data_IF_755344463257
#
_entry.id   IF_755344463257
#
_cell.length_a   1.000
_cell.length_b   1.000
_cell.length_c   1.000
_cell.angle_alpha   90.00
_cell.angle_beta   90.00
_cell.angle_gamma   90.00
#
_symmetry.space_group_name_H-M   'P 1'
#
loop_
_entity.id
_entity.type
_entity.pdbx_description
1 polymer ?
#
# COMPACT_ATOMS: atom_id res chain seq x y z
N UNK A 1 30.40 21.65 20.61
CA UNK A 1 29.41 21.97 19.32
C UNK A 1 29.29 20.69 18.64
N UNK A 2 28.18 20.28 18.68
CA UNK A 2 27.57 19.08 18.04
C UNK A 2 26.23 19.06 17.29
N UNK A 3 26.51 19.03 15.78
CA UNK A 3 25.23 19.38 15.48
C UNK A 3 24.63 18.06 15.16
N UNK A 4 23.21 17.69 15.88
CA UNK A 4 23.02 16.32 15.58
C UNK A 4 22.39 16.58 14.88
N UNK A 5 22.46 15.90 12.94
CA UNK A 5 22.38 15.67 12.18
C UNK A 5 20.98 15.26 12.05
N UNK A 6 19.74 16.36 11.57
CA UNK A 6 18.58 15.87 11.69
C UNK A 6 18.06 14.75 11.03
N UNK A 7 17.79 13.70 11.10
CA UNK A 7 17.20 12.17 10.57
C UNK A 7 16.25 12.98 9.41
N UNK A 8 17.71 12.18 8.09
CA UNK A 8 17.24 13.48 6.74
C UNK A 8 15.95 12.02 6.49
N UNK A 9 14.84 12.09 6.59
CA UNK A 9 14.04 10.57 6.33
C UNK A 9 14.26 10.45 5.27
N UNK A 10 14.87 8.62 4.56
CA UNK A 10 15.37 8.33 3.75
C UNK A 10 14.62 7.09 3.68
N UNK A 11 14.19 7.06 2.26
CA UNK A 11 12.84 6.29 2.21
C UNK A 11 13.46 5.54 1.12
N UNK A 12 13.52 3.69 1.10
CA UNK A 12 13.80 3.04 0.51
C UNK A 12 12.60 2.47 -0.35
N UNK A 13 12.42 3.17 -1.56
CA UNK A 13 11.28 2.68 -2.42
C UNK A 13 11.19 0.97 -3.44
N UNK A 14 9.89 0.63 -2.47
CA UNK A 14 9.49 -0.72 -3.30
C UNK A 14 9.29 -0.60 -4.57
N UNK A 15 9.45 -1.20 -6.15
CA UNK A 15 8.91 -1.12 -7.34
C UNK A 15 6.63 -1.83 -7.06
N UNK A 16 6.58 -1.24 -6.77
CA UNK A 16 5.12 -2.16 -6.01
C UNK A 16 4.16 -0.89 -5.84
N UNK A 17 3.11 -0.43 -6.54
CA UNK A 17 1.93 0.25 -6.34
C UNK A 17 1.02 -0.37 -4.53
N UNK A 18 0.79 0.24 -3.86
CA UNK A 18 0.55 0.09 -2.65
C UNK A 18 -0.80 0.46 -2.66
N UNK A 19 -1.96 0.36 -4.06
CA UNK A 19 -3.40 0.17 -4.38
C UNK A 19 -3.20 -1.01 -4.97
N UNK A 20 -2.70 -0.75 -6.20
CA UNK A 20 -2.98 -2.42 -7.07
C UNK A 20 -2.35 -3.41 -7.40
N UNK A 21 -1.06 -3.31 -6.73
CA UNK A 21 -0.08 -4.09 -6.17
C UNK A 21 1.28 -4.56 -8.00
N UNK A 22 0.56 -3.68 -8.83
CA UNK A 22 1.60 -3.73 -10.07
C UNK A 22 2.58 -2.87 -9.80
N UNK A 23 3.54 -3.55 -10.64
CA UNK A 23 4.86 -2.63 -10.47
C UNK A 23 4.66 -1.31 -11.44
N UNK A 24 5.58 -0.73 -10.56
CA UNK A 24 6.01 0.83 -10.46
C UNK A 24 6.98 0.93 -11.79
N UNK A 25 6.95 1.30 -13.25
CA UNK A 25 7.91 1.46 -13.60
C UNK A 25 9.16 2.62 -13.74
N UNK A 26 10.21 2.54 -14.29
CA UNK A 26 10.61 4.10 -14.19
C UNK A 26 9.98 5.01 -15.04
N UNK A 27 10.07 6.28 -14.26
CA UNK A 27 9.47 7.93 -14.59
C UNK A 27 7.80 7.76 -14.68
N UNK A 28 7.23 6.45 -14.17
CA UNK A 28 5.79 6.79 -13.79
C UNK A 28 5.84 7.56 -12.25
N UNK A 29 4.41 8.43 -12.17
CA UNK A 29 4.30 9.49 -11.41
C UNK A 29 3.82 8.97 -10.41
N UNK A 30 4.58 8.85 -9.14
CA UNK A 30 3.84 8.40 -7.98
C UNK A 30 3.63 9.10 -6.93
N UNK A 31 2.98 9.07 -5.70
CA UNK A 31 2.80 9.46 -4.33
C UNK A 31 3.87 8.21 -3.51
N UNK A 32 4.55 8.96 -2.72
CA UNK A 32 4.78 7.50 -1.52
C UNK A 32 3.69 8.06 -0.39
N UNK A 33 3.43 7.23 0.28
CA UNK A 33 2.70 7.03 1.94
C UNK A 33 3.50 6.43 2.39
N UNK A 34 3.56 7.24 3.92
CA UNK A 34 4.54 6.98 4.98
C UNK A 34 3.83 7.70 6.31
N UNK A 35 4.49 6.40 7.35
CA UNK A 35 3.95 6.59 8.61
C UNK A 35 5.00 7.73 9.58
N UNK A 36 4.76 7.40 10.91
CA UNK A 36 5.90 7.27 12.00
C UNK A 36 6.99 6.14 12.09
N UNK A 37 7.39 6.21 13.09
CA UNK A 37 8.59 5.24 13.54
C UNK A 37 7.61 4.05 13.62
N UNK A 38 6.74 4.24 14.44
CA UNK A 38 6.03 2.95 14.88
C UNK A 38 4.71 2.71 13.57
N UNK A 39 4.94 3.27 12.64
CA UNK A 39 3.45 2.94 11.67
C UNK A 39 1.88 3.64 12.45
N UNK A 40 1.80 3.99 13.52
CA UNK A 40 0.48 4.34 14.19
C UNK A 40 0.15 5.70 14.13
N UNK A 41 0.56 6.95 14.08
CA UNK A 41 0.22 8.55 14.44
C UNK A 41 0.49 9.26 13.54
N UNK A 42 1.83 9.65 13.00
CA UNK A 42 1.83 10.62 12.26
C UNK A 42 1.42 10.07 10.90
N UNK A 43 0.71 11.27 10.21
CA UNK A 43 0.27 10.30 8.61
C UNK A 43 0.69 11.39 7.94
N UNK A 44 1.41 11.18 6.34
CA UNK A 44 1.78 11.74 5.60
C UNK A 44 1.72 11.10 4.10
N UNK A 45 1.48 11.75 2.75
CA UNK A 45 2.00 11.58 1.76
C UNK A 45 3.36 12.41 1.02
N UNK A 46 3.93 11.82 0.22
CA UNK A 46 4.55 13.04 -0.51
C UNK A 46 3.85 14.08 -1.18
N UNK A 47 4.22 15.00 -2.18
CA UNK A 47 3.78 15.46 -3.40
C UNK A 47 4.79 14.60 -4.69
N UNK A 48 3.75 14.38 -5.53
CA UNK A 48 4.13 13.38 -6.55
C UNK A 48 5.76 13.77 -7.63
N UNK A 49 5.99 12.52 -7.95
CA UNK A 49 7.31 12.64 -7.92
C UNK A 49 7.80 11.45 -9.36
N UNK A 50 8.68 11.63 -10.08
CA UNK A 50 8.62 10.92 -11.17
C UNK A 50 9.73 9.54 -10.44
N UNK A 51 9.21 8.15 -10.42
CA UNK A 51 10.09 7.00 -10.00
C UNK A 51 11.47 6.66 -10.60
N UNK A 52 11.83 6.40 -9.58
CA UNK A 52 13.42 6.31 -9.62
C UNK A 52 13.92 5.15 -10.40
N UNK A 53 15.21 4.82 -11.25
CA UNK A 53 15.10 3.54 -11.39
C UNK A 53 16.27 3.13 -10.76
N UNK A 54 16.10 1.72 -10.40
CA UNK A 54 17.05 0.27 -9.45
C UNK A 54 18.47 1.07 -9.32
N UNK A 55 18.90 1.33 -8.38
CA UNK A 55 20.68 2.07 -7.79
C UNK A 55 20.65 3.39 -8.31
N UNK A 56 19.40 3.79 -7.57
CA UNK A 56 19.76 5.39 -7.91
C UNK A 56 18.58 6.09 -6.70
N UNK A 57 19.19 7.31 -6.35
CA UNK A 57 18.63 8.40 -5.03
C UNK A 57 18.43 9.49 -5.40
N UNK A 58 16.66 10.11 -5.82
CA UNK A 58 16.73 10.88 -5.73
C UNK A 58 16.85 12.00 -4.53
N UNK A 59 17.25 13.50 -5.11
CA UNK A 59 17.21 13.83 -4.20
C UNK A 59 15.73 14.86 -3.36
N UNK A 60 15.60 14.77 -2.05
CA UNK A 60 14.51 15.81 -1.55
C UNK A 60 12.85 15.59 -2.33
N UNK A 61 12.55 14.70 -1.98
CA UNK A 61 10.73 15.02 -2.00
C UNK A 61 10.44 15.09 -0.65
N UNK A 62 9.78 16.33 -0.78
CA UNK A 62 9.62 17.01 0.80
C UNK A 62 10.38 16.83 1.72
N UNK A 63 11.53 17.17 2.05
CA UNK A 63 12.98 17.06 2.64
C UNK A 63 13.52 15.35 2.77
N UNK A 64 12.65 14.45 2.20
CA UNK A 64 12.83 12.86 2.18
C UNK A 64 13.64 12.36 1.23
N UNK A 65 14.48 11.94 1.16
CA UNK A 65 15.94 11.16 0.68
C UNK A 65 14.95 10.04 -0.27
N UNK A 66 14.71 9.63 -1.40
CA UNK A 66 14.40 8.44 -1.85
C UNK A 66 15.62 7.75 -2.56
N UNK A 67 15.29 6.73 -2.00
CA UNK A 67 16.15 5.27 -2.44
C UNK A 67 16.08 4.32 -3.34
N UNK A 68 16.59 3.81 -4.12
CA UNK A 68 16.58 2.22 -4.94
C UNK A 68 17.58 1.73 -4.47
N UNK A 69 18.64 1.89 -4.18
CA UNK A 69 19.82 1.14 -3.53
C UNK A 69 19.58 -0.24 -3.20
N UNK A 70 19.58 -1.20 -3.37
CA UNK A 70 19.87 -2.52 -2.96
C UNK A 70 20.46 -2.35 -1.56
N UNK A 71 20.12 -3.22 -0.54
CA UNK A 71 21.01 -3.47 1.09
C UNK A 71 21.18 -2.49 1.09
N UNK A 72 20.47 -1.09 1.19
CA UNK A 72 21.08 0.47 1.18
C UNK A 72 20.30 -0.01 2.72
N UNK A 73 21.83 0.40 3.97
CA UNK A 73 21.84 0.55 5.52
C UNK A 73 20.62 1.15 6.27
N UNK A 74 21.07 2.40 4.98
CA UNK A 74 20.09 3.50 6.04
C UNK A 74 18.73 2.96 5.96
N UNK A 75 18.13 2.77 4.49
CA UNK A 75 16.80 2.14 4.28
C UNK A 75 16.25 1.10 5.37
N UNK A 76 17.31 0.20 5.74
CA UNK A 76 17.12 -0.83 6.71
C UNK A 76 16.25 -0.42 8.25
N UNK A 77 17.32 0.74 8.77
CA UNK A 77 16.37 1.68 9.50
C UNK A 77 15.44 2.55 9.43
N UNK A 78 14.96 3.28 8.26
CA UNK A 78 13.72 3.89 7.98
C UNK A 78 12.53 3.16 7.57
N UNK A 79 11.54 4.04 8.11
CA UNK A 79 10.19 3.86 8.52
C UNK A 79 9.55 2.95 7.31
N UNK A 80 9.01 1.92 7.31
CA UNK A 80 7.97 1.71 6.06
C UNK A 80 7.29 2.69 5.34
N UNK A 81 7.02 2.46 4.24
CA UNK A 81 6.59 3.84 3.07
C UNK A 81 5.87 2.69 1.69
N UNK A 82 4.46 2.91 1.29
CA UNK A 82 4.59 2.21 0.03
C UNK A 82 4.29 3.23 -1.27
N UNK A 83 5.33 3.35 -1.74
CA UNK A 83 4.71 3.57 -2.91
C UNK A 83 3.49 3.35 -4.10
N UNK A 84 2.46 4.34 -4.41
CA UNK A 84 1.18 4.57 -4.75
C UNK A 84 1.49 5.31 -6.39
N UNK A 85 1.22 4.17 -7.58
CA UNK A 85 0.72 5.40 -8.76
C UNK A 85 -0.19 6.91 -8.44
N UNK A 86 0.37 7.61 -9.10
CA UNK A 86 -0.62 8.87 -8.37
C UNK A 86 -2.02 8.57 -9.24
N UNK A 87 -2.08 8.29 -10.35
CA UNK A 87 -3.47 7.93 -10.92
C UNK A 87 -4.18 6.76 -9.60
N UNK A 88 -3.56 5.76 -9.64
CA UNK A 88 -4.44 4.80 -8.36
C UNK A 88 -5.16 5.66 -7.10
N UNK A 89 -3.94 6.96 -6.55
CA UNK A 89 -3.89 7.60 -5.65
C UNK A 89 -5.73 8.59 -5.94
N UNK A 90 -5.62 9.56 -6.92
CA UNK A 90 -6.43 10.32 -7.55
C UNK A 90 -7.94 9.60 -7.67
N UNK A 91 -7.64 8.54 -8.36
CA UNK A 91 -8.67 7.38 -8.39
C UNK A 91 -9.75 7.18 -7.16
N UNK A 92 -8.76 6.44 -6.31
CA UNK A 92 -9.40 6.00 -4.88
C UNK A 92 -10.02 7.26 -3.98
N UNK A 93 -8.91 8.44 -4.01
CA UNK A 93 -9.77 9.85 -3.36
C UNK A 93 -10.88 10.50 -4.13
N UNK A 94 -11.31 10.08 -5.43
CA UNK A 94 -11.96 10.64 -6.16
C UNK A 94 -13.27 9.84 -5.49
N UNK A 95 -13.13 8.31 -5.49
CA UNK A 95 -14.24 7.38 -5.46
C UNK A 95 -14.76 7.01 -3.78
N UNK A 96 -13.64 7.31 -3.14
CA UNK A 96 -13.88 7.07 -1.48
C UNK A 96 -14.50 8.11 -0.88
N UNK A 97 -15.84 7.67 0.01
CA UNK A 97 -16.91 8.64 0.68
C UNK A 97 -16.41 9.12 2.01
N UNK A 98 -15.36 8.21 2.56
CA UNK A 98 -14.75 9.13 3.79
C UNK A 98 -14.26 10.30 3.85
N UNK A 99 -13.94 10.70 5.00
CA UNK A 99 -13.11 12.10 4.70
C UNK A 99 -11.90 11.47 4.25
N UNK A 100 -10.99 12.58 3.89
CA UNK A 100 -9.69 12.29 3.50
C UNK A 100 -8.49 12.26 4.55
N UNK A 101 -8.96 12.72 5.49
CA UNK A 101 -7.77 12.26 6.65
C UNK A 101 -7.67 10.51 6.84
N UNK A 102 -9.32 10.31 7.45
CA UNK A 102 -9.47 8.87 7.39
C UNK A 102 -9.30 7.58 6.21
N UNK A 103 -9.53 7.90 4.85
CA UNK A 103 -9.55 7.59 3.89
C UNK A 103 -7.86 7.41 4.10
N UNK A 104 -6.71 8.20 3.76
CA UNK A 104 -5.45 8.38 3.51
C UNK A 104 -4.85 7.30 5.08
N UNK A 105 -5.77 7.30 6.24
CA UNK A 105 -5.09 6.67 7.27
C UNK A 105 -5.21 5.41 7.10
N UNK A 106 -6.36 4.55 6.79
CA UNK A 106 -6.85 3.36 5.81
C UNK A 106 -6.15 3.18 4.65
N UNK A 107 -5.87 3.62 4.10
CA UNK A 107 -5.37 3.39 2.68
C UNK A 107 -3.70 3.08 2.84
N UNK A 108 -3.19 3.71 4.02
CA UNK A 108 -1.79 3.45 4.53
C UNK A 108 -1.82 1.81 5.22
N UNK A 109 -2.74 1.57 6.08
CA UNK A 109 -2.68 0.42 6.86
C UNK A 109 -2.53 -1.10 5.40
N UNK A 110 -3.71 -0.54 4.64
CA UNK A 110 -4.02 -1.95 3.73
C UNK A 110 -2.81 -1.66 2.59
N UNK A 111 -2.11 -0.69 2.84
CA UNK A 111 -1.31 -0.56 1.43
C UNK A 111 0.11 -1.39 2.41
N UNK A 112 0.29 -1.25 3.75
CA UNK A 112 1.51 -1.96 4.01
C UNK A 112 1.05 -3.55 4.45
N UNK A 113 -0.16 -3.42 4.69
CA UNK A 113 -0.68 -5.16 4.59
C UNK A 113 -0.39 -6.23 3.10
N UNK A 114 -0.11 -5.50 2.20
CA UNK A 114 0.05 -5.79 0.65
C UNK A 114 1.51 -5.83 0.51
N UNK A 115 2.22 -5.26 1.13
CA UNK A 115 4.05 -5.14 1.12
C UNK A 115 4.18 -5.59 2.77
N UNK A 116 3.92 -6.73 3.31
CA UNK A 116 3.84 -6.98 4.92
C UNK A 116 5.40 -6.88 5.30
N UNK A 117 6.44 -6.77 4.32
CA UNK A 117 7.95 -6.77 4.93
C UNK A 117 8.73 -6.58 3.84
N UNK A 118 9.65 -5.67 4.09
CA UNK A 118 10.89 -5.21 2.92
C UNK A 118 11.89 -6.22 2.23
N UNK A 119 11.25 -6.14 0.75
CA UNK A 119 11.73 -7.58 0.13
C UNK A 119 10.91 -9.05 0.06
N UNK A 120 9.27 -8.44 0.84
CA UNK A 120 8.98 -9.23 0.49
C UNK A 120 8.31 -9.28 -1.05
N UNK A 121 8.73 -10.92 -1.52
CA UNK A 121 7.75 -11.05 -2.63
C UNK A 121 6.95 -10.70 -3.26
N UNK A 122 6.43 -10.35 -4.58
CA UNK A 122 5.25 -10.28 -4.64
C UNK A 122 4.01 -11.41 -4.93
N UNK A 123 3.43 -11.27 -3.53
CA UNK A 123 2.23 -12.13 -3.52
C UNK A 123 1.37 -11.83 -4.72
N UNK A 124 1.65 -12.57 -5.79
CA UNK A 124 0.76 -12.32 -6.57
C UNK A 124 -0.81 -13.12 -6.63
N UNK A 125 -1.56 -12.77 -5.88
CA UNK A 125 -3.07 -13.01 -6.15
C UNK A 125 -4.05 -12.63 -7.57
N UNK A 126 -3.47 -13.82 -8.21
CA UNK A 126 -4.09 -13.98 -9.57
C UNK A 126 -5.87 -13.99 -10.09
N UNK A 127 -6.20 -13.18 -9.64
CA UNK A 127 -7.72 -13.12 -9.80
C UNK A 127 -8.05 -11.45 -9.76
N UNK A 128 -7.98 -10.71 -10.39
CA UNK A 128 -8.38 -9.70 -10.89
C UNK A 128 -10.17 -10.12 -11.18
N UNK A 129 -10.87 -10.30 -9.99
CA UNK A 129 -12.11 -10.66 -10.32
C UNK A 129 -12.64 -9.12 -10.51
N UNK A 130 -13.11 -9.31 -11.90
CA UNK A 130 -13.88 -7.96 -12.29
C UNK A 130 -15.40 -8.31 -12.03
N UNK A 131 -15.89 -7.57 -10.93
CA UNK A 131 -17.37 -7.45 -10.82
C UNK A 131 -17.72 -7.08 -11.61
N UNK A 132 -18.95 -7.17 -11.57
CA UNK A 132 -20.21 -5.86 -13.05
C UNK A 132 -19.95 -5.01 -12.66
N UNK A 133 -20.19 -4.55 -10.85
CA UNK A 133 -20.23 -3.26 -10.99
C UNK A 133 -18.96 -2.29 -11.49
N UNK A 134 -18.03 -2.71 -10.86
CA UNK A 134 -16.83 -2.62 -11.31
C UNK A 134 -16.57 -2.04 -12.91
N UNK A 135 -16.92 -3.29 -13.56
CA UNK A 135 -16.86 -3.44 -15.21
C UNK A 135 -18.02 -2.24 -15.29
N UNK A 136 -18.95 -1.98 -14.76
CA UNK A 136 -20.22 -0.81 -15.58
C UNK A 136 -19.43 0.67 -15.00
N UNK A 137 -18.84 0.66 -13.52
CA UNK A 137 -18.29 1.88 -13.41
C UNK A 137 -16.98 2.12 -14.55
N UNK A 138 -16.67 1.72 -15.29
CA UNK A 138 -15.52 1.43 -15.93
C UNK A 138 -16.11 1.73 -17.23
N UNK A 139 -17.01 1.65 -18.07
CA UNK A 139 -17.62 1.17 -18.99
C UNK A 139 -18.31 3.03 -18.98
N UNK A 140 -18.52 3.47 -17.98
CA UNK A 140 -18.99 4.80 -17.80
C UNK A 140 -17.80 6.01 -18.25
N UNK A 141 -16.74 5.21 -18.50
CA UNK A 141 -15.42 5.90 -18.64
C UNK A 141 -15.42 6.14 -20.52
N UNK A 142 -15.14 7.43 -21.03
CA UNK A 142 -15.33 8.11 -22.43
C UNK A 142 -14.33 7.07 -23.11
N UNK A 143 -15.05 6.23 -23.95
CA UNK A 143 -14.58 5.63 -24.77
C UNK A 143 -14.19 4.02 -24.70
N UNK A 144 -14.71 3.26 -23.69
CA UNK A 144 -14.98 1.59 -23.53
C UNK A 144 -16.49 1.40 -23.82
N UNK A 145 -17.76 1.89 -23.61
CA UNK A 145 -18.66 1.53 -23.18
C UNK A 145 -19.18 -0.20 -23.73
N UNK A 146 -18.37 -0.73 -24.53
CA UNK A 146 -18.69 -2.29 -25.00
C UNK A 146 -17.86 -2.49 -23.86
N UNK A 147 -16.96 -2.43 -22.91
CA UNK A 147 -16.40 -3.49 -22.55
C UNK A 147 -17.45 -4.30 -21.29
N UNK A 148 -18.29 -3.85 -20.67
CA UNK A 148 -19.17 -4.90 -19.92
C UNK A 148 -19.92 -5.71 -20.75
N UNK A 149 -19.68 -6.17 -22.09
CA UNK A 149 -20.37 -6.94 -23.17
C UNK A 149 -19.56 -7.70 -23.03
N UNK A 150 -18.36 -7.82 -22.58
CA UNK A 150 -17.53 -8.86 -23.22
C UNK A 150 -17.06 -9.88 -22.19
N UNK A 151 -17.09 -11.06 -22.88
CA UNK A 151 -17.02 -12.54 -22.29
C UNK A 151 -15.79 -12.07 -21.17
N UNK A 152 -15.69 -12.95 -19.92
CA UNK A 152 -14.56 -12.80 -19.35
C UNK A 152 -13.10 -13.05 -20.01
N UNK A 153 -12.66 -14.10 -20.92
CA UNK A 153 -11.99 -14.49 -21.55
C UNK A 153 -11.53 -13.08 -22.77
N UNK A 154 -12.24 -12.52 -22.85
CA UNK A 154 -11.95 -11.20 -24.15
C UNK A 154 -11.09 -10.75 -23.37
N UNK A 155 -11.56 -10.05 -21.94
CA UNK A 155 -11.36 -9.41 -21.18
C UNK A 155 -9.53 -9.81 -20.55
N UNK A 156 -10.06 -10.89 -20.04
CA UNK A 156 -8.45 -11.33 -19.49
C UNK A 156 -7.42 -11.43 -20.98
N UNK A 157 -7.96 -11.75 -22.42
CA UNK A 157 -6.95 -11.83 -23.44
C UNK A 157 -6.24 -10.08 -23.70
N UNK A 158 -7.08 -9.10 -23.43
CA UNK A 158 -7.15 -7.67 -23.60
C UNK A 158 -6.10 -6.95 -22.28
N UNK A 159 -6.44 -7.70 -20.76
CA UNK A 159 -5.54 -7.25 -20.36
C UNK A 159 -4.25 -7.85 -20.09
N UNK A 160 -4.30 -9.60 -20.83
CA UNK A 160 -2.61 -9.67 -21.29
C UNK A 160 -1.84 -8.56 -21.57
N UNK A 161 -2.43 -8.05 -22.63
CA UNK A 161 -1.67 -7.29 -23.63
C UNK A 161 -1.65 -5.87 -23.42
N UNK A 162 -1.88 -5.83 -22.11
CA UNK A 162 -1.86 -4.33 -21.77
C UNK A 162 -2.14 -4.48 -20.13
N UNK A 163 -1.49 -5.27 -19.51
CA UNK A 163 -1.35 -5.34 -18.12
C UNK A 163 -1.04 -4.15 -17.10
N UNK A 164 -0.19 -3.42 -18.00
CA UNK A 164 -0.06 -2.29 -16.63
C UNK A 164 -0.83 -0.97 -17.46
N UNK A 165 -1.71 -1.13 -17.88
CA UNK A 165 -2.51 0.22 -18.35
C UNK A 165 -3.28 0.84 -17.54
N UNK A 166 -3.89 2.30 -17.47
CA UNK A 166 -4.44 2.40 -16.44
C UNK A 166 -5.83 1.93 -16.21
N UNK A 167 -6.46 1.43 -17.55
CA UNK A 167 -7.73 0.47 -17.14
C UNK A 167 -7.49 -0.49 -16.30
N UNK A 168 -6.46 -1.33 -16.06
CA UNK A 168 -6.33 -2.48 -15.40
C UNK A 168 -6.14 -1.76 -13.59
N UNK A 169 -5.11 -0.73 -13.62
CA UNK A 169 -5.17 -0.46 -12.15
C UNK A 169 -5.70 0.17 -11.88
N UNK A 170 -6.88 1.00 -12.35
CA UNK A 170 -7.67 1.59 -11.75
C UNK A 170 -8.97 0.81 -11.26
N UNK A 171 -9.25 -0.82 -11.54
CA UNK A 171 -10.38 -1.22 -10.96
C UNK A 171 -9.56 -1.66 -9.48
N UNK A 172 -8.57 -1.83 -9.24
CA UNK A 172 -7.92 -2.48 -7.37
C UNK A 172 -8.43 -0.98 -6.78
N UNK A 173 -8.24 0.19 -7.44
CA UNK A 173 -8.48 1.59 -6.55
C UNK A 173 -9.93 1.71 -6.57
N UNK A 174 -10.74 1.11 -7.39
CA UNK A 174 -12.40 1.31 -7.54
C UNK A 174 -12.55 0.35 -6.31
N UNK A 175 -12.07 -0.38 -6.40
CA UNK A 175 -12.89 -1.86 -5.23
C UNK A 175 -11.90 -1.31 -3.76
N UNK A 176 -10.80 -1.10 -3.47
CA UNK A 176 -10.35 -0.44 -2.40
C UNK A 176 -11.15 1.02 -2.03
N UNK A 177 -11.45 1.58 -2.40
CA UNK A 177 -12.39 2.38 -2.40
C UNK A 177 -13.60 2.60 -1.49
N UNK A 178 -14.46 1.43 -2.67
CA UNK A 178 -15.44 0.87 -2.24
C UNK A 178 -15.49 0.05 -1.05
N UNK A 179 -14.55 -0.66 -0.82
CA UNK A 179 -14.36 -1.36 0.44
C UNK A 179 -14.14 -0.67 1.55
N UNK A 180 -13.13 0.72 1.36
CA UNK A 180 -13.18 1.66 2.87
C UNK A 180 -14.38 2.21 2.58
N UNK A 181 -15.11 2.70 1.85
CA UNK A 181 -16.48 3.28 1.66
C UNK A 181 -17.43 2.60 2.74
N UNK A 182 -17.56 1.27 2.85
CA UNK A 182 -18.67 0.74 3.09
C UNK A 182 -18.15 -0.10 4.58
N UNK A 183 -16.69 -0.36 4.77
CA UNK A 183 -16.05 -1.33 6.16
C UNK A 183 -15.86 0.22 7.21
N UNK A 184 -15.80 0.25 8.44
CA UNK A 184 -15.68 0.71 9.74
C UNK A 184 -14.46 0.14 9.63
N UNK A 185 -12.90 0.67 10.21
CA UNK A 185 -11.88 0.12 10.50
C UNK A 185 -11.62 -0.60 11.82
N UNK A 186 -11.46 -1.85 11.98
CA UNK A 186 -11.16 -2.47 12.88
C UNK A 186 -9.90 -1.83 13.81
N UNK A 187 -10.39 -1.79 14.95
CA UNK A 187 -9.19 -1.49 15.98
C UNK A 187 -7.55 -2.40 15.70
N UNK A 188 -6.62 -1.60 15.20
CA UNK A 188 -5.22 -2.63 15.04
C UNK A 188 -4.85 -2.88 16.57
N UNK A 189 -4.50 -4.21 16.54
CA UNK A 189 -3.81 -4.49 18.01
C UNK A 189 -2.02 -4.77 17.57
N UNK A 190 -1.65 -3.83 18.05
CA UNK A 190 -0.22 -4.16 18.47
C UNK A 190 0.16 -4.81 19.39
N UNK A 191 0.47 -6.18 19.51
CA UNK A 191 0.68 -7.01 20.36
C UNK A 191 2.41 -8.04 20.01
N UNK A 192 3.15 -7.74 21.59
CA UNK A 192 4.36 -8.59 21.15
C UNK A 192 4.50 -10.09 20.88
N UNK A 193 5.30 -10.61 20.34
CA UNK A 193 5.23 -11.86 20.31
C UNK A 193 5.03 -12.56 21.10
N UNK A 194 6.01 -12.29 22.25
CA UNK A 194 6.14 -12.97 23.52
C UNK A 194 4.65 -12.93 24.39
N UNK A 195 3.65 -12.66 24.08
CA UNK A 195 2.20 -12.21 24.80
C UNK A 195 1.62 -13.37 24.13
N UNK A 196 1.67 -13.96 22.64
CA UNK A 196 0.87 -14.72 21.78
C UNK A 196 1.68 -16.38 21.95
N UNK A 197 0.35 -16.85 23.00
CA UNK A 197 0.72 -18.20 23.16
C UNK A 197 0.09 -18.90 21.79
N UNK A 198 -1.30 -18.65 21.21
CA UNK A 198 -1.41 -19.46 20.38
C UNK A 198 -2.69 -18.50 19.64
N UNK A 199 -2.01 -18.95 18.36
CA UNK A 199 -2.96 -18.06 17.24
C UNK A 199 -3.44 -19.17 15.66
N UNK A 200 -4.89 -18.90 15.44
CA UNK A 200 -5.27 -19.62 14.01
C UNK A 200 -5.86 -18.07 13.40
N UNK A 201 -5.46 -18.09 12.12
CA UNK A 201 -5.70 -17.31 11.22
C UNK A 201 -7.82 -17.37 11.48
N UNK A 202 -8.34 -16.14 11.78
CA UNK A 202 -9.63 -16.00 11.66
C UNK A 202 -9.79 -16.11 13.23
N UNK A 203 -9.07 -16.45 14.25
CA UNK A 203 -9.71 -16.74 15.69
C UNK A 203 -9.01 -15.78 16.41
N UNK A 204 -9.43 -15.39 17.43
CA UNK A 204 -8.50 -14.94 18.57
C UNK A 204 -7.09 -15.40 18.87
N UNK A 205 -6.14 -14.83 18.84
CA UNK A 205 -4.81 -14.84 19.92
C UNK A 205 -5.11 -15.45 21.20
N UNK A 206 -4.41 -16.19 21.86
CA UNK A 206 -4.34 -16.49 23.05
C UNK A 206 -2.92 -15.67 23.63
N UNK A 207 -2.79 -15.47 25.32
CA UNK A 207 -2.20 -14.72 25.82
C UNK A 207 -1.62 -15.87 27.42
N UNK A 208 -0.36 -15.81 27.21
CA UNK A 208 0.57 -16.88 28.10
C UNK A 208 -0.51 -16.04 29.63
N UNK A 209 -1.14 -17.30 29.99
CA UNK A 209 -1.21 -17.26 31.51
C UNK A 209 -0.52 -16.46 32.62
N UNK A 210 -0.88 -15.23 33.09
CA UNK A 210 0.11 -14.65 34.15
C UNK A 210 0.44 -15.64 34.84
N UNK A 211 2.34 -16.09 34.96
CA UNK A 211 2.41 -16.79 36.25
C UNK A 211 2.44 -16.17 37.20
N UNK A 212 1.63 -16.50 38.18
CA UNK A 212 1.68 -16.08 39.11
C UNK A 212 3.11 -16.15 39.71
N UNK A 213 3.53 -15.28 40.10
CA UNK A 213 4.98 -16.02 40.82
C UNK A 213 4.65 -16.37 42.17
N UNK A 214 5.11 -17.62 42.13
CA UNK A 214 5.40 -17.80 43.54
C UNK A 214 6.58 -17.60 44.15
N UNK A 215 6.33 -16.34 44.63
CA UNK A 215 7.78 -16.04 45.33
C UNK A 215 7.25 -17.34 46.88
N UNK A 216 8.44 -18.19 46.86
CA UNK A 216 8.46 -18.47 47.74
C UNK A 216 9.76 -18.26 48.41
N UNK A 217 9.08 -18.11 50.27
CA UNK A 217 9.65 -17.05 51.28
C UNK A 217 10.34 -18.43 51.87
#
# INVERSE_FOLDING_TARGET
MGTSDHDVGHLGLSPRCGICADTVLRHERVTALFGDRDSTSRQGHTRPFAFPQPGHTIARVDGRLLCRYPDCKICAASPEFAPIHFDCFETFRQQCSVSASRALSRLRILAAWRNPWRGAQPIHLSALMLDKETLRTISGFRGLPHLQTLPSELLETIRQYSEHSLLWRCIPALQLADHVSATEPEPLLAVLPREILFWKRGGKFERPCPSVSLIYA
#
